data_IF_962909763442
#
_entry.id   IF_962909763442
#
_cell.length_a   1.000
_cell.length_b   1.000
_cell.length_c   1.000
_cell.angle_alpha   90.00
_cell.angle_beta   90.00
_cell.angle_gamma   90.00
#
_symmetry.space_group_name_H-M   'P 1'
#
loop_
_entity.id
_entity.type
_entity.pdbx_description
1 polymer ?
#
# COMPACT_ATOMS: atom_id res chain seq x y z
N UNK A 1 -38.83 -58.01 -55.86
CA UNK A 1 -39.20 -56.60 -55.39
C UNK A 1 -39.22 -56.45 -54.00
N UNK A 2 -37.87 -55.90 -53.49
CA UNK A 2 -38.20 -56.08 -51.66
C UNK A 2 -37.27 -56.70 -51.30
N UNK A 3 -36.14 -55.33 -51.43
CA UNK A 3 -34.90 -55.64 -50.12
C UNK A 3 -34.20 -54.44 -50.49
N UNK A 4 -34.62 -53.10 -50.81
CA UNK A 4 -33.99 -51.74 -50.63
C UNK A 4 -34.36 -50.92 -49.53
N UNK A 5 -36.27 -51.44 -49.02
CA UNK A 5 -36.32 -50.44 -47.50
C UNK A 5 -35.96 -51.14 -46.44
N UNK A 6 -35.35 -52.16 -46.35
CA UNK A 6 -34.94 -52.49 -44.98
C UNK A 6 -33.69 -52.06 -44.60
N UNK A 7 -32.61 -51.47 -45.37
CA UNK A 7 -31.20 -51.04 -45.24
C UNK A 7 -31.28 -49.17 -44.85
N UNK A 8 -32.41 -48.87 -45.67
CA UNK A 8 -32.25 -47.56 -44.73
C UNK A 8 -32.79 -46.70 -43.79
N UNK A 9 -33.73 -48.25 -43.49
CA UNK A 9 -34.54 -47.83 -41.67
C UNK A 9 -33.77 -48.08 -41.21
N UNK A 10 -32.56 -49.38 -41.01
CA UNK A 10 -31.73 -49.48 -39.82
C UNK A 10 -30.58 -48.61 -39.74
N UNK A 11 -30.15 -48.08 -41.25
CA UNK A 11 -28.83 -46.71 -41.32
C UNK A 11 -29.44 -45.31 -40.46
N UNK A 12 -31.11 -45.10 -40.91
CA UNK A 12 -31.81 -43.95 -40.04
C UNK A 12 -31.50 -44.21 -38.43
N UNK A 13 -32.29 -45.19 -37.95
CA UNK A 13 -32.50 -45.78 -36.75
C UNK A 13 -31.37 -45.46 -35.77
N UNK A 14 -30.11 -46.26 -36.12
CA UNK A 14 -28.33 -46.14 -35.48
C UNK A 14 -28.09 -44.49 -35.45
N UNK A 15 -28.32 -43.54 -36.75
CA UNK A 15 -28.44 -42.55 -36.83
C UNK A 15 -28.98 -41.34 -36.04
N UNK A 16 -29.80 -41.83 -35.55
CA UNK A 16 -30.52 -41.49 -34.83
C UNK A 16 -30.68 -41.67 -33.21
N UNK A 17 -30.13 -42.90 -32.72
CA UNK A 17 -29.51 -43.18 -32.10
C UNK A 17 -28.27 -42.73 -31.11
N UNK A 18 -27.41 -42.65 -32.56
CA UNK A 18 -25.57 -41.64 -32.36
C UNK A 18 -26.13 -40.55 -31.98
N UNK A 19 -27.22 -39.71 -32.47
CA UNK A 19 -27.48 -38.08 -32.04
C UNK A 19 -27.57 -38.37 -31.22
N UNK A 20 -28.27 -39.12 -30.27
CA UNK A 20 -29.01 -38.77 -29.04
C UNK A 20 -28.32 -39.20 -28.17
N UNK A 21 -27.42 -40.33 -28.03
CA UNK A 21 -26.13 -40.52 -27.67
C UNK A 21 -24.93 -39.18 -27.03
N UNK A 22 -24.84 -38.17 -28.36
CA UNK A 22 -23.79 -37.54 -28.36
C UNK A 22 -24.38 -36.46 -27.76
N UNK A 23 -26.06 -36.07 -27.90
CA UNK A 23 -26.71 -34.99 -27.17
C UNK A 23 -26.95 -35.14 -25.76
N UNK A 24 -27.33 -36.19 -25.02
CA UNK A 24 -27.30 -37.00 -23.71
C UNK A 24 -25.64 -36.88 -23.10
N UNK A 25 -24.34 -37.11 -23.97
CA UNK A 25 -23.28 -36.86 -23.27
C UNK A 25 -22.77 -35.38 -23.27
N UNK A 26 -23.14 -34.55 -24.31
CA UNK A 26 -22.91 -32.98 -24.40
C UNK A 26 -23.85 -32.34 -23.72
N UNK A 27 -24.71 -32.57 -22.64
CA UNK A 27 -25.67 -32.09 -21.76
C UNK A 27 -24.84 -32.44 -20.24
N UNK A 28 -24.49 -34.02 -20.18
CA UNK A 28 -23.81 -34.33 -19.37
C UNK A 28 -22.71 -33.55 -18.73
N UNK A 29 -21.84 -33.40 -19.89
CA UNK A 29 -20.41 -32.42 -19.71
C UNK A 29 -20.88 -30.92 -19.23
N UNK A 30 -21.98 -30.23 -20.12
CA UNK A 30 -22.25 -28.97 -19.74
C UNK A 30 -22.76 -29.00 -17.94
N UNK A 31 -23.69 -30.15 -17.63
CA UNK A 31 -23.94 -29.86 -16.77
C UNK A 31 -22.90 -29.95 -15.75
N UNK A 32 -22.06 -31.10 -15.59
CA UNK A 32 -20.62 -31.38 -14.78
C UNK A 32 -20.14 -30.12 -14.80
N UNK A 33 -19.90 -29.48 -15.95
CA UNK A 33 -19.03 -27.85 -16.12
C UNK A 33 -19.94 -27.02 -15.09
N UNK A 34 -20.65 -26.74 -15.52
CA UNK A 34 -21.65 -25.90 -14.43
C UNK A 34 -21.71 -26.07 -13.24
N UNK A 35 -21.67 -27.57 -12.48
CA UNK A 35 -22.16 -27.74 -11.19
C UNK A 35 -20.65 -27.88 -10.35
N UNK A 36 -19.35 -28.09 -11.34
CA UNK A 36 -18.15 -28.05 -11.05
C UNK A 36 -18.07 -26.22 -10.85
N UNK A 37 -18.31 -25.30 -11.92
CA UNK A 37 -18.03 -24.04 -11.74
C UNK A 37 -18.94 -23.01 -10.29
N UNK A 38 -20.00 -24.25 -10.01
CA UNK A 38 -20.78 -23.63 -8.85
C UNK A 38 -20.26 -24.15 -8.24
N UNK A 39 -19.61 -25.12 -7.73
CA UNK A 39 -19.11 -25.80 -6.27
C UNK A 39 -17.54 -25.00 -5.93
N UNK A 40 -16.82 -24.70 -6.75
CA UNK A 40 -15.62 -23.96 -6.75
C UNK A 40 -16.22 -22.05 -6.92
N UNK A 41 -17.21 -21.88 -7.11
CA UNK A 41 -17.52 -20.47 -7.16
C UNK A 41 -18.08 -21.00 -5.30
N UNK A 42 -18.71 -21.66 -4.97
CA UNK A 42 -19.44 -21.49 -3.56
C UNK A 42 -18.01 -21.32 -2.51
N UNK A 43 -16.86 -22.21 -3.21
CA UNK A 43 -15.98 -22.71 -2.15
C UNK A 43 -15.19 -21.76 -2.13
N UNK A 44 -14.85 -20.78 -3.68
CA UNK A 44 -13.87 -19.51 -3.11
C UNK A 44 -14.87 -18.50 -2.34
N UNK A 45 -16.26 -18.46 -2.53
CA UNK A 45 -16.94 -17.50 -1.66
C UNK A 45 -17.07 -17.40 -0.20
N UNK A 46 -16.59 -18.92 0.39
CA UNK A 46 -16.71 -19.15 1.19
C UNK A 46 -15.52 -18.75 1.84
N UNK A 47 -13.92 -19.12 1.32
CA UNK A 47 -12.72 -18.55 1.27
C UNK A 47 -12.62 -17.06 1.74
N UNK A 48 -13.39 -16.31 0.65
CA UNK A 48 -13.49 -15.14 0.32
C UNK A 48 -14.40 -14.42 1.98
N UNK A 49 -14.70 -15.33 1.87
CA UNK A 49 -15.77 -14.47 3.37
C UNK A 49 -14.98 -15.35 4.84
N UNK A 50 -14.22 -15.80 4.83
CA UNK A 50 -13.39 -16.06 6.14
C UNK A 50 -12.19 -15.44 6.22
N UNK A 51 -11.83 -15.48 5.18
CA UNK A 51 -10.89 -13.62 4.76
C UNK A 51 -11.16 -12.27 5.17
N UNK A 52 -12.17 -12.21 4.59
CA UNK A 52 -12.99 -11.07 4.91
C UNK A 52 -13.01 -11.17 6.87
N UNK A 53 -13.55 -12.12 7.26
CA UNK A 53 -13.79 -11.67 9.00
C UNK A 53 -13.07 -11.73 9.67
N UNK A 54 -11.70 -12.69 9.12
CA UNK A 54 -10.59 -12.70 9.84
C UNK A 54 -9.80 -11.06 9.55
N UNK A 55 -9.84 -10.68 8.27
CA UNK A 55 -8.82 -9.32 8.21
C UNK A 55 -10.09 -8.14 9.50
N UNK A 56 -10.89 -8.37 9.07
CA UNK A 56 -11.94 -7.33 9.30
C UNK A 56 -11.44 -7.33 10.81
N UNK A 57 -11.51 -8.06 11.49
CA UNK A 57 -11.83 -8.37 13.26
C UNK A 57 -10.23 -8.35 13.28
N UNK A 58 -9.38 -8.56 12.74
CA UNK A 58 -7.59 -8.14 13.23
C UNK A 58 -7.76 -6.61 12.91
N UNK A 59 -8.38 -6.03 12.01
CA UNK A 59 -8.26 -4.75 12.05
C UNK A 59 -9.59 -3.67 12.97
N UNK A 60 -10.10 -4.33 13.55
CA UNK A 60 -11.28 -3.77 14.77
C UNK A 60 -11.03 -4.01 15.85
N UNK A 61 -10.06 -5.20 16.43
CA UNK A 61 -8.98 -5.54 17.37
C UNK A 61 -7.73 -5.23 17.69
N UNK A 62 -7.38 -3.96 16.56
CA UNK A 62 -5.87 -3.45 16.18
C UNK A 62 -5.83 -2.49 17.34
N UNK A 63 -4.62 -3.03 17.80
CA UNK A 63 -3.96 -1.94 19.07
C UNK A 63 -2.89 -1.53 18.32
N UNK A 64 -1.98 -0.32 18.18
CA UNK A 64 -1.01 0.50 17.98
C UNK A 64 0.42 -0.39 18.66
N UNK A 65 0.78 -0.63 17.64
CA UNK A 65 2.12 -1.15 17.80
C UNK A 65 2.14 -3.48 17.72
N UNK A 66 1.04 -3.57 18.09
CA UNK A 66 0.54 -4.93 17.80
C UNK A 66 1.25 -6.27 16.61
N UNK A 67 1.06 -5.23 15.34
CA UNK A 67 1.43 -5.84 14.06
C UNK A 67 3.35 -6.73 14.07
N UNK A 68 3.69 -5.59 14.35
CA UNK A 68 5.32 -5.54 14.70
C UNK A 68 6.20 -5.84 16.35
N UNK A 69 5.05 -5.74 17.14
CA UNK A 69 5.16 -5.66 18.48
C UNK A 69 5.81 -4.65 19.12
N UNK A 70 5.77 -3.69 18.89
CA UNK A 70 6.85 -2.24 18.78
C UNK A 70 6.91 -2.35 20.10
N UNK A 71 5.67 -2.11 20.93
CA UNK A 71 6.07 -1.90 22.51
C UNK A 71 6.83 -2.70 23.25
N UNK A 72 7.58 -3.98 23.04
CA UNK A 72 8.50 -4.74 23.42
C UNK A 72 9.99 -3.89 23.01
N UNK A 73 9.97 -3.50 22.18
CA UNK A 73 11.33 -2.55 22.05
C UNK A 73 10.89 -1.08 22.14
N UNK A 74 10.11 -0.51 21.95
CA UNK A 74 9.77 0.85 22.51
C UNK A 74 8.21 1.21 23.62
N UNK A 75 8.59 0.79 24.44
CA UNK A 75 7.08 0.38 25.49
C UNK A 75 6.41 2.32 25.88
N UNK A 76 7.31 2.64 25.88
CA UNK A 76 7.24 4.55 26.22
C UNK A 76 6.21 5.17 25.28
N UNK A 77 7.24 5.34 24.05
CA UNK A 77 6.70 5.63 22.92
C UNK A 77 5.27 5.28 22.26
N UNK A 78 5.59 3.84 22.27
CA UNK A 78 3.89 3.23 21.45
C UNK A 78 3.13 3.90 22.57
N UNK A 79 2.60 3.29 24.24
CA UNK A 79 2.09 3.98 25.06
C UNK A 79 1.75 5.83 24.74
N UNK A 80 2.52 6.20 24.17
CA UNK A 80 1.91 7.67 23.93
C UNK A 80 0.97 7.78 23.00
N UNK A 81 1.10 6.87 21.41
CA UNK A 81 0.27 6.91 20.54
C UNK A 81 -1.24 6.40 21.09
N UNK A 82 -2.08 7.45 20.55
CA UNK A 82 -3.52 6.90 20.46
C UNK A 82 -3.81 6.56 18.97
N UNK A 83 -3.22 6.50 18.24
CA UNK A 83 -3.63 6.20 17.20
C UNK A 83 -2.60 5.94 16.05
N UNK A 84 -3.06 5.18 15.02
CA UNK A 84 -2.05 5.14 13.36
C UNK A 84 -2.55 6.30 12.48
N UNK A 85 -2.04 7.69 12.13
CA UNK A 85 -2.40 8.03 11.15
C UNK A 85 -1.99 8.08 9.93
N UNK A 86 -2.76 7.84 8.60
CA UNK A 86 -2.59 7.49 7.03
C UNK A 86 -3.20 8.34 6.31
N UNK A 87 -2.22 8.81 5.59
CA UNK A 87 -2.72 9.62 4.59
C UNK A 87 -3.08 9.28 3.48
N UNK A 88 -4.17 9.39 2.64
CA UNK A 88 -4.81 9.25 1.22
C UNK A 88 -4.46 10.33 0.78
N UNK A 89 -3.60 10.27 -0.24
CA UNK A 89 -2.80 10.70 -1.52
C UNK A 89 -3.43 10.59 -2.86
N UNK A 90 -3.38 11.37 -3.86
CA UNK A 90 -3.94 11.34 -5.22
C UNK A 90 -4.50 12.20 -5.90
N UNK A 91 -4.91 12.70 -7.04
CA UNK A 91 -5.11 13.79 -8.20
C UNK A 91 -6.71 14.00 -7.46
N UNK A 92 -7.38 14.94 -8.06
CA UNK A 92 -8.54 15.31 -7.84
C UNK A 92 -9.25 13.99 -8.63
N UNK A 93 -10.16 13.57 -8.20
CA UNK A 93 -11.01 12.81 -9.08
C UNK A 93 -10.32 11.58 -8.79
N UNK A 94 -9.72 11.29 -7.76
CA UNK A 94 -8.62 9.50 -7.90
C UNK A 94 -9.26 8.48 -7.22
N UNK A 95 -10.78 9.33 -6.58
CA UNK A 95 -11.33 8.27 -5.91
C UNK A 95 -11.02 8.15 -4.17
N UNK A 96 -10.29 8.82 -3.91
CA UNK A 96 -9.97 8.88 -2.24
C UNK A 96 -11.47 8.94 -1.44
N UNK A 97 -11.95 9.61 -1.30
CA UNK A 97 -13.39 9.84 -0.95
C UNK A 97 -14.28 8.75 -1.05
N UNK A 98 -14.18 8.03 -2.33
CA UNK A 98 -14.69 6.10 -2.82
C UNK A 98 -14.13 5.74 -1.97
N UNK A 99 -13.04 5.68 -1.97
CA UNK A 99 -12.53 4.60 -1.02
C UNK A 99 -12.61 4.71 0.47
N UNK A 100 -12.66 5.60 1.13
CA UNK A 100 -13.04 5.87 2.04
C UNK A 100 -14.41 5.46 2.38
N UNK A 101 -15.67 6.11 1.44
CA UNK A 101 -17.04 5.35 1.80
C UNK A 101 -17.11 3.79 1.71
N UNK A 102 -16.16 3.50 0.78
CA UNK A 102 -16.15 2.22 0.74
C UNK A 102 -15.66 1.29 2.09
N UNK A 103 -14.35 1.93 2.81
CA UNK A 103 -13.73 1.21 3.99
C UNK A 103 -14.28 1.46 4.91
N UNK A 104 -15.28 2.65 5.22
CA UNK A 104 -16.45 3.01 6.30
C UNK A 104 -17.69 2.04 6.41
N UNK A 105 -18.12 1.72 5.26
CA UNK A 105 -19.04 0.80 4.83
C UNK A 105 -18.78 -0.59 5.40
N UNK A 106 -17.42 -0.99 4.85
CA UNK A 106 -16.92 -2.58 5.13
C UNK A 106 -16.85 -2.53 6.53
N UNK A 107 -15.88 -1.99 7.16
CA UNK A 107 -15.98 -1.88 8.79
C UNK A 107 -16.79 -1.18 9.80
N UNK A 108 -17.38 0.00 9.28
CA UNK A 108 -18.64 0.38 10.69
C UNK A 108 -20.19 0.12 9.60
N UNK A 109 -20.39 -0.18 8.87
CA UNK A 109 -21.93 -0.91 7.90
C UNK A 109 -22.19 0.56 7.59
N UNK A 110 -21.94 1.58 7.70
CA UNK A 110 -21.83 2.90 7.18
C UNK A 110 -21.04 4.10 6.39
N UNK A 111 -21.41 4.82 6.14
CA UNK A 111 -21.06 5.77 5.07
C UNK A 111 -20.89 6.92 5.15
N UNK A 112 -19.45 8.00 5.32
CA UNK A 112 -19.91 9.78 5.79
C UNK A 112 -19.13 10.12 5.27
N UNK A 113 -18.36 9.79 4.28
CA UNK A 113 -17.48 10.38 3.56
C UNK A 113 -18.56 11.39 2.65
N UNK A 114 -18.33 12.97 2.65
CA UNK A 114 -19.19 13.60 1.21
C UNK A 114 -18.34 13.41 -0.01
N UNK A 115 -19.11 12.53 -1.03
CA UNK A 115 -18.32 12.79 -2.36
C UNK A 115 -19.18 13.71 -3.35
N UNK A 116 -18.40 14.78 -4.07
CA UNK A 116 -19.01 15.59 -5.16
C UNK A 116 -18.62 15.48 -6.01
N UNK A 117 -19.18 14.72 -7.02
CA UNK A 117 -20.02 14.73 -8.39
C UNK A 117 -19.21 15.42 -9.63
N UNK A 118 -19.29 16.43 -9.70
CA UNK A 118 -18.52 17.57 -10.32
C UNK A 118 -17.44 18.15 -10.21
N UNK A 119 -16.67 18.25 -11.05
CA UNK A 119 -14.98 18.52 -11.13
C UNK A 119 -14.70 19.65 -10.69
N UNK A 120 -15.28 20.07 -9.89
CA UNK A 120 -14.85 21.02 -8.38
C UNK A 120 -14.07 20.66 -7.33
N UNK A 121 -13.11 21.31 -6.84
CA UNK A 121 -12.10 20.99 -5.56
C UNK A 121 -12.87 20.86 -4.75
N UNK A 122 -13.45 19.44 -4.09
CA UNK A 122 -14.61 19.05 -3.42
C UNK A 122 -14.15 18.87 -1.87
N UNK A 123 -12.50 18.46 -1.54
CA UNK A 123 -11.87 18.66 -0.39
C UNK A 123 -10.84 19.92 -0.12
N UNK A 124 -10.96 20.32 0.73
CA UNK A 124 -10.67 22.02 1.37
C UNK A 124 -10.06 21.58 2.48
N UNK A 125 -10.41 20.50 3.19
CA UNK A 125 -10.10 20.82 5.16
C UNK A 125 -9.56 19.29 4.64
N UNK A 126 -8.52 18.96 6.08
CA UNK A 126 -8.11 17.54 5.72
C UNK A 126 -9.02 16.88 6.93
N UNK A 127 -10.08 15.74 6.56
CA UNK A 127 -10.43 15.40 7.16
C UNK A 127 -10.28 13.61 7.91
N UNK A 128 -10.95 13.70 8.86
CA UNK A 128 -10.26 11.95 9.48
C UNK A 128 -11.37 11.35 9.96
N UNK A 129 -11.12 10.08 8.55
CA UNK A 129 -11.85 9.17 9.09
C UNK A 129 -11.85 7.69 9.96
N UNK A 130 -12.39 6.94 9.87
CA UNK A 130 -12.72 5.54 10.84
C UNK A 130 -11.82 5.55 12.29
N UNK A 131 -12.42 7.13 12.91
CA UNK A 131 -12.34 7.56 14.05
C UNK A 131 -12.55 6.68 15.58
N UNK A 132 -13.41 5.54 15.17
CA UNK A 132 -13.64 3.94 15.90
C UNK A 132 -12.50 3.59 16.01
N UNK A 133 -11.67 3.17 15.58
CA UNK A 133 -10.64 2.50 15.62
C UNK A 133 -9.17 3.03 15.72
N UNK A 134 -8.55 2.04 16.38
CA UNK A 134 -6.77 2.71 16.30
C UNK A 134 -5.65 2.99 15.66
N UNK A 135 -6.47 3.26 14.41
CA UNK A 135 -5.93 3.76 12.99
C UNK A 135 -7.12 4.91 12.02
N UNK A 136 -6.31 5.54 11.44
CA UNK A 136 -7.74 7.29 11.13
C UNK A 136 -6.68 7.02 9.50
N UNK A 137 -7.86 7.26 8.56
CA UNK A 137 -7.30 7.70 7.31
C UNK A 137 -7.88 9.04 7.42
N UNK A 138 -6.45 9.61 6.81
CA UNK A 138 -6.46 11.14 6.49
C UNK A 138 -7.06 11.62 5.29
N UNK A 139 -8.06 12.06 4.97
CA UNK A 139 -8.57 12.81 3.40
C UNK A 139 -7.91 14.05 3.44
N UNK A 140 -6.94 14.17 2.14
CA UNK A 140 -6.56 15.05 1.73
C UNK A 140 -6.92 15.88 0.03
N UNK A 141 -6.54 16.85 0.27
CA UNK A 141 -7.11 18.00 -0.85
C UNK A 141 -6.68 17.19 -2.76
N UNK A 142 -6.95 17.51 -3.01
CA UNK A 142 -6.92 16.57 -4.43
C UNK A 142 -5.65 17.58 -5.33
N UNK A 143 -4.42 16.67 -5.56
CA UNK A 143 -3.51 17.94 -6.65
C UNK A 143 -3.99 17.35 -7.98
N UNK A 144 -4.10 18.75 -8.80
CA UNK A 144 -4.02 19.14 -9.67
C UNK A 144 -2.94 19.12 -10.39
N UNK A 145 -1.67 19.10 -10.24
CA UNK A 145 -0.53 19.41 -10.84
C UNK A 145 0.52 18.71 -9.71
N UNK A 146 1.16 17.57 -9.78
CA UNK A 146 2.49 17.18 -9.34
C UNK A 146 3.73 18.10 -9.52
N UNK A 147 3.40 19.13 -8.65
CA UNK A 147 4.46 19.93 -9.33
C UNK A 147 6.12 19.95 -8.17
N UNK A 148 6.72 21.23 -7.78
CA UNK A 148 6.87 21.53 -6.55
C UNK A 148 6.22 22.34 -5.25
N UNK A 149 4.93 23.11 -5.71
CA UNK A 149 4.54 23.59 -4.04
C UNK A 149 3.71 21.99 -4.00
N UNK A 150 3.36 20.95 -4.88
CA UNK A 150 2.85 20.14 -4.08
C UNK A 150 4.04 18.99 -2.85
N UNK A 151 5.19 19.31 -3.08
CA UNK A 151 5.59 18.93 -2.26
C UNK A 151 5.90 19.58 -1.04
N UNK A 152 5.79 20.52 -0.94
CA UNK A 152 5.48 21.19 0.57
C UNK A 152 4.39 21.22 1.04
N UNK A 153 3.36 21.19 0.53
CA UNK A 153 1.74 20.54 1.05
C UNK A 153 2.01 19.12 1.98
N UNK A 154 2.77 18.54 0.89
CA UNK A 154 2.53 17.41 1.29
C UNK A 154 3.40 16.66 2.67
N UNK A 155 4.96 17.82 2.37
CA UNK A 155 5.57 17.57 3.53
C UNK A 155 5.00 17.79 5.36
N UNK A 156 3.69 19.12 5.06
CA UNK A 156 3.54 19.97 6.48
C UNK A 156 2.58 19.10 6.43
N UNK A 157 1.98 18.06 6.00
CA UNK A 157 0.97 17.04 5.99
C UNK A 157 1.35 16.23 7.25
N UNK A 158 2.44 15.31 6.37
CA UNK A 158 3.21 14.29 6.90
C UNK A 158 4.01 14.46 8.56
N UNK A 159 4.41 15.48 8.39
CA UNK A 159 4.71 16.52 9.42
C UNK A 159 3.69 17.08 10.94
N UNK A 160 2.91 16.73 10.49
CA UNK A 160 1.39 17.68 11.17
C UNK A 160 1.64 18.41 11.84
N UNK A 161 2.55 19.29 11.02
CA UNK A 161 2.33 20.92 10.71
C UNK A 161 1.30 21.93 10.21
N UNK A 162 0.18 20.58 9.01
CA UNK A 162 -0.99 20.71 9.08
C UNK A 162 -1.86 19.77 9.59
N UNK A 163 -3.00 20.36 10.03
CA UNK A 163 -3.70 19.41 10.96
C UNK A 163 -5.42 18.78 10.58
N UNK A 164 -5.84 17.72 10.83
CA UNK A 164 -6.64 17.63 10.56
C UNK A 164 -8.02 18.83 11.40
N UNK A 165 -8.81 19.27 10.14
CA UNK A 165 -9.52 20.20 10.75
C UNK A 165 -8.96 21.76 10.08
N UNK A 166 -8.07 21.84 9.47
CA UNK A 166 -6.98 23.19 8.94
C UNK A 166 -7.54 22.85 7.45
N UNK A 167 -7.39 24.34 7.26
CA UNK A 167 -7.77 24.41 5.60
C UNK A 167 -6.39 24.52 4.60
N UNK A 168 -6.31 23.71 3.95
CA UNK A 168 -5.36 23.46 2.50
C UNK A 168 -5.21 24.86 2.06
N UNK A 169 -4.73 25.92 2.30
CA UNK A 169 -4.24 27.03 1.47
C UNK A 169 -3.41 26.56 0.59
N UNK A 170 -3.93 27.28 -0.82
CA UNK A 170 -3.39 27.35 -2.24
C UNK A 170 -2.92 28.63 -2.49
N UNK A 171 -1.96 29.22 -3.23
CA UNK A 171 -1.69 30.38 -3.75
C UNK A 171 -2.43 31.14 -4.52
N UNK A 172 -3.44 29.84 -5.28
CA UNK A 172 -4.51 30.49 -6.33
C UNK A 172 -6.03 30.76 -5.97
N UNK A 173 -5.97 30.13 -4.59
CA UNK A 173 -7.14 30.44 -3.84
C UNK A 173 -7.47 31.65 -3.72
N UNK A 174 -8.46 32.84 -3.40
CA UNK A 174 -8.57 34.11 -3.68
C UNK A 174 -8.71 34.21 -1.90
N UNK A 175 -7.92 34.95 -1.43
CA UNK A 175 -7.65 34.93 0.31
C UNK A 175 -8.99 35.61 1.32
N UNK A 176 -10.49 35.52 0.33
CA UNK A 176 -11.27 36.27 1.00
C UNK A 176 -11.73 35.25 2.43
N UNK A 177 -11.76 34.35 2.87
CA UNK A 177 -12.63 33.57 3.53
C UNK A 177 -11.37 32.54 4.77
N UNK A 178 -10.37 32.57 4.37
CA UNK A 178 -9.67 31.38 5.74
C UNK A 178 -9.42 32.19 6.73
N UNK A 179 -9.87 31.49 8.12
CA UNK A 179 -9.48 32.15 9.39
C UNK A 179 -7.83 31.81 9.36
N UNK A 180 -7.19 32.74 10.29
CA UNK A 180 -5.87 32.54 11.12
C UNK A 180 -5.68 31.42 11.49
N UNK A 181 -5.04 30.42 10.74
CA UNK A 181 -4.66 29.06 10.86
C UNK A 181 -2.77 29.44 10.96
N UNK A 182 -2.83 28.92 12.27
CA UNK A 182 -1.29 29.03 12.63
C UNK A 182 -0.49 27.91 12.56
N UNK A 183 -0.29 27.11 11.39
CA UNK A 183 1.00 26.43 11.06
C UNK A 183 2.13 25.92 12.30
N UNK A 184 2.16 25.17 12.73
CA UNK A 184 3.14 24.31 13.74
C UNK A 184 4.68 24.91 13.10
N UNK A 185 4.80 25.70 14.36
CA UNK A 185 6.77 26.56 13.81
C UNK A 185 7.44 25.11 13.52
N UNK A 186 7.07 23.88 14.43
CA UNK A 186 8.21 22.52 14.76
C UNK A 186 7.28 21.63 14.09
N UNK A 187 7.95 20.34 13.43
CA UNK A 187 7.32 19.12 13.41
C UNK A 187 6.87 19.04 14.44
N UNK A 188 5.29 18.07 14.69
CA UNK A 188 4.55 17.29 15.29
C UNK A 188 5.48 16.37 15.88
N UNK A 189 5.01 16.17 17.47
CA UNK A 189 4.88 14.93 18.09
C UNK A 189 4.59 13.53 17.14
N UNK A 190 5.38 12.76 17.47
CA UNK A 190 5.48 11.41 16.46
C UNK A 190 4.15 10.74 16.28
N UNK A 191 3.19 10.35 17.59
CA UNK A 191 1.94 9.74 17.41
C UNK A 191 1.01 11.17 16.81
N UNK A 192 1.14 12.48 16.67
CA UNK A 192 0.10 13.01 15.53
C UNK A 192 0.89 13.27 14.03
N UNK A 193 1.67 12.47 13.84
CA UNK A 193 2.29 12.89 12.70
C UNK A 193 1.49 11.53 11.37
N UNK A 194 1.72 11.88 10.39
CA UNK A 194 1.43 10.45 9.65
C UNK A 194 2.56 9.71 9.57
N UNK A 195 1.64 8.35 9.53
CA UNK A 195 2.87 7.28 10.10
C UNK A 195 2.53 6.28 8.03
N UNK A 196 1.53 6.22 8.17
CA UNK A 196 1.41 5.46 6.69
C UNK A 196 0.73 6.01 5.29
N UNK A 197 1.06 5.69 4.30
CA UNK A 197 0.72 6.56 3.20
C UNK A 197 -0.03 5.78 2.19
N UNK A 198 -1.57 5.86 1.49
CA UNK A 198 -1.99 5.18 0.53
C UNK A 198 -2.24 6.32 -0.93
N UNK A 199 -1.57 5.78 -1.83
CA UNK A 199 -1.76 6.72 -2.98
C UNK A 199 -2.94 5.80 -3.55
N UNK A 200 -4.19 6.86 -4.12
CA UNK A 200 -4.92 6.55 -4.89
C UNK A 200 -5.12 7.28 -6.35
N UNK A 201 -5.20 6.27 -7.62
CA UNK A 201 -5.08 6.55 -8.92
C UNK A 201 -6.18 6.38 -9.62
N UNK A 202 -6.76 6.83 -11.01
CA UNK A 202 -7.86 5.90 -11.28
C UNK A 202 -7.02 5.32 -12.76
N UNK A 203 -7.67 4.17 -13.18
CA UNK A 203 -7.46 3.03 -14.11
C UNK A 203 -7.44 3.67 -15.65
N UNK A 204 -8.03 5.20 -15.70
CA UNK A 204 -8.02 5.83 -16.91
C UNK A 204 -7.48 6.88 -17.01
N UNK A 205 -6.82 7.45 -16.15
CA UNK A 205 -6.49 8.76 -15.87
C UNK A 205 -5.50 9.21 -17.08
N UNK A 206 -5.72 9.76 -17.75
CA UNK A 206 -4.47 9.81 -19.21
C UNK A 206 -2.99 10.16 -18.81
N UNK A 207 -3.01 10.38 -17.28
CA UNK A 207 -1.57 11.20 -16.57
C UNK A 207 -0.71 9.73 -16.42
N UNK A 208 -1.08 8.09 -16.61
CA UNK A 208 -0.42 7.27 -15.83
C UNK A 208 0.93 6.89 -16.19
N UNK A 209 0.79 7.30 -17.54
CA UNK A 209 2.61 7.06 -18.30
C UNK A 209 3.29 8.07 -17.27
N UNK A 210 2.66 9.27 -17.17
CA UNK A 210 3.78 10.53 -17.02
C UNK A 210 3.44 10.16 -15.40
N UNK A 211 3.00 9.50 -14.29
CA UNK A 211 3.20 9.44 -13.33
C UNK A 211 4.61 9.19 -12.73
N UNK A 212 5.10 8.10 -13.20
CA UNK A 212 6.66 8.16 -13.27
C UNK A 212 7.72 9.03 -13.19
N UNK A 213 7.44 9.55 -13.69
CA UNK A 213 8.54 11.14 -13.59
C UNK A 213 7.48 11.78 -12.78
N UNK A 214 6.95 12.50 -12.47
CA UNK A 214 5.65 13.64 -11.88
C UNK A 214 5.34 13.42 -10.35
N UNK A 215 5.92 11.75 -9.98
CA UNK A 215 5.70 11.24 -8.27
C UNK A 215 7.27 11.27 -8.09
N UNK A 216 8.49 11.29 -8.61
CA UNK A 216 9.58 10.94 -8.34
C UNK A 216 10.11 11.78 -7.75
N UNK A 217 9.93 12.98 -7.17
CA UNK A 217 10.34 14.25 -6.01
C UNK A 217 9.55 13.52 -4.68
N UNK A 218 8.19 13.28 -4.70
CA UNK A 218 7.49 12.44 -3.52
C UNK A 218 7.62 11.20 -3.26
N UNK A 219 8.29 10.50 -4.38
CA UNK A 219 8.84 8.88 -3.80
C UNK A 219 10.74 9.04 -3.08
N UNK A 220 10.97 10.18 -4.24
CA UNK A 220 12.60 9.90 -3.26
C UNK A 220 12.27 10.37 -1.56
N UNK A 221 11.53 11.37 -1.39
CA UNK A 221 11.03 11.99 0.09
C UNK A 221 10.44 11.15 0.71
N UNK A 222 9.03 10.62 0.32
CA UNK A 222 8.56 9.59 1.01
C UNK A 222 9.93 7.89 1.32
N UNK A 223 10.44 7.87 0.32
CA UNK A 223 11.57 6.76 0.67
C UNK A 223 12.80 7.04 1.65
N UNK A 224 13.04 8.69 1.57
CA UNK A 224 13.94 8.73 2.35
C UNK A 224 13.59 9.35 4.24
N UNK A 225 12.24 9.15 3.84
CA UNK A 225 11.71 9.59 5.54
C UNK A 225 11.33 8.00 5.82
N UNK A 226 11.49 7.13 5.08
CA UNK A 226 11.04 5.48 5.67
C UNK A 226 10.17 5.24 5.82
N UNK A 227 9.25 6.47 4.58
CA UNK A 227 7.81 5.63 4.34
C UNK A 227 7.67 4.66 2.93
N UNK A 228 6.52 3.45 3.66
CA UNK A 228 6.69 2.29 2.62
C UNK A 228 5.01 2.59 1.79
N UNK A 229 4.99 3.85 0.93
CA UNK A 229 3.46 3.58 0.29
C UNK A 229 3.34 2.85 -0.27
N UNK A 230 1.81 2.59 -0.20
CA UNK A 230 0.97 1.67 -0.83
C UNK A 230 0.18 2.31 -2.12
N UNK A 231 -0.07 1.62 -3.16
CA UNK A 231 -0.62 2.06 -4.14
C UNK A 231 -2.39 1.47 -4.18
N UNK A 232 -3.57 2.58 -4.45
CA UNK A 232 -4.59 1.68 -4.98
C UNK A 232 -5.51 2.56 -6.04
N UNK A 233 -5.97 0.91 -6.52
CA UNK A 233 -6.08 1.45 -8.16
C UNK A 233 -7.65 1.42 -8.42
N UNK A 234 -8.32 2.21 -8.05
CA UNK A 234 -9.47 2.59 -8.58
C UNK A 234 -10.33 2.59 -10.23
N UNK A 235 -11.14 1.40 -9.78
CA UNK A 235 -11.64 1.16 -11.56
C UNK A 235 -12.81 1.75 -11.42
N UNK A 236 -13.25 2.30 -12.19
CA UNK A 236 -14.90 3.19 -12.88
C UNK A 236 -15.97 2.21 -13.31
N UNK A 237 -15.28 0.64 -13.81
CA UNK A 237 -16.12 0.01 -14.28
C UNK A 237 -15.62 -1.71 -13.76
N UNK A 238 -16.69 -2.41 -13.48
CA UNK A 238 -16.31 -3.83 -13.36
C UNK A 238 -15.61 -4.77 -14.67
N UNK A 239 -16.01 -4.29 -15.75
CA UNK A 239 -15.64 -4.78 -16.68
C UNK A 239 -14.16 -5.03 -16.87
N UNK A 240 -13.56 -3.81 -16.56
CA UNK A 240 -11.44 -3.19 -16.92
C UNK A 240 -11.57 -3.60 -15.08
N UNK A 241 -12.04 -3.76 -14.08
CA UNK A 241 -11.90 -4.65 -13.37
C UNK A 241 -11.82 -5.88 -13.27
N UNK A 242 -12.49 -6.49 -14.25
CA UNK A 242 -12.20 -8.03 -13.99
C UNK A 242 -11.33 -8.92 -15.24
N UNK A 243 -10.69 -7.77 -16.44
CA UNK A 243 -9.51 -7.91 -16.89
C UNK A 243 -8.29 -7.52 -16.00
N UNK A 244 -7.98 -8.95 -16.37
CA UNK A 244 -6.97 -9.40 -15.32
C UNK A 244 -5.66 -9.14 -16.20
N UNK A 245 -5.62 -9.01 -17.20
CA UNK A 245 -4.05 -8.20 -18.21
C UNK A 245 -4.03 -6.98 -18.24
N UNK A 246 -5.05 -6.40 -18.83
CA UNK A 246 -5.31 -4.81 -18.30
C UNK A 246 -4.83 -4.76 -17.26
N UNK A 247 -5.43 -4.84 -15.94
CA UNK A 247 -5.45 -4.71 -14.54
C UNK A 247 -4.02 -4.73 -13.94
N UNK A 248 -3.41 -5.93 -14.40
CA UNK A 248 -2.02 -6.10 -14.35
C UNK A 248 -0.75 -5.17 -14.90
N UNK A 249 -1.35 -4.45 -16.03
CA UNK A 249 -0.41 -3.63 -17.25
C UNK A 249 -0.29 -2.65 -16.02
N UNK A 250 -1.55 -1.94 -15.97
CA UNK A 250 -1.99 -0.67 -15.18
C UNK A 250 -1.62 -0.33 -13.70
N UNK A 251 -1.35 -1.69 -12.70
CA UNK A 251 -0.66 -1.64 -11.70
C UNK A 251 0.80 -1.98 -11.61
N UNK A 252 1.47 -2.16 -12.64
CA UNK A 252 2.97 -2.18 -12.68
C UNK A 252 3.34 -1.06 -12.91
N UNK A 253 2.55 -0.35 -14.14
CA UNK A 253 3.20 1.31 -13.88
C UNK A 253 2.76 1.75 -12.85
N UNK A 254 1.47 1.87 -12.45
CA UNK A 254 1.36 2.96 -10.96
C UNK A 254 2.26 2.05 -9.60
N UNK A 255 2.70 0.90 -9.65
CA UNK A 255 3.82 0.19 -8.81
C UNK A 255 4.88 1.32 -9.30
N UNK A 256 5.77 0.81 -10.24
CA UNK A 256 6.67 2.00 -10.12
C UNK A 256 6.62 3.08 -10.27
N UNK A 257 5.70 4.28 -10.38
CA UNK A 257 5.74 5.79 -10.19
C UNK A 257 5.57 5.94 -8.64
N UNK A 258 4.54 4.79 -7.86
CA UNK A 258 4.63 5.17 -6.24
C UNK A 258 5.43 4.87 -5.64
N UNK A 259 6.30 4.00 -6.15
CA UNK A 259 7.38 3.32 -5.29
C UNK A 259 7.33 2.20 -4.29
N UNK A 260 5.79 1.89 -4.85
CA UNK A 260 5.15 0.44 -4.13
C UNK A 260 5.75 -0.99 -4.55
N UNK A 261 6.04 -1.97 -4.02
CA UNK A 261 5.82 -3.27 -4.38
C UNK A 261 4.83 -3.63 -4.83
N UNK A 262 5.18 -4.56 -6.08
CA UNK A 262 3.73 -4.98 -6.84
C UNK A 262 2.32 -5.62 -6.63
N UNK A 263 2.97 -6.67 -5.15
CA UNK A 263 2.32 -7.18 -3.76
C UNK A 263 1.46 -6.30 -3.00
N UNK A 264 1.80 -4.84 -3.05
CA UNK A 264 1.52 -3.82 -2.34
C UNK A 264 0.38 -2.63 -3.28
N UNK A 265 -0.21 -3.24 -4.24
CA UNK A 265 -0.74 -2.30 -5.20
C UNK A 265 -2.00 -3.15 -5.73
N UNK A 266 -3.40 -2.36 -4.93
CA UNK A 266 -4.50 -2.81 -4.94
C UNK A 266 -5.33 -2.26 -6.17
N UNK A 267 -6.15 -3.47 -6.63
CA UNK A 267 -6.99 -2.42 -7.42
C UNK A 267 -8.57 -2.43 -6.53
N UNK A 268 -9.17 -1.60 -6.82
CA UNK A 268 -10.90 -1.75 -6.08
C UNK A 268 -11.88 -1.02 -7.14
N UNK A 269 -12.93 -1.27 -7.13
CA UNK A 269 -13.93 -0.90 -7.96
C UNK A 269 -14.38 0.85 -7.18
N UNK A 270 -14.73 1.52 -8.22
CA UNK A 270 -15.19 3.02 -7.27
C UNK A 270 -16.96 3.06 -7.60
N UNK A 271 -17.43 2.71 -6.65
CA UNK A 271 -18.89 2.39 -6.86
C UNK A 271 -19.95 3.85 -7.27
N UNK A 272 -19.17 4.54 -6.53
CA UNK A 272 -19.88 6.45 -7.11
C UNK A 272 -19.48 6.06 -8.81
N UNK A 273 -18.90 6.09 -9.07
CA UNK A 273 -18.19 6.33 -10.48
C UNK A 273 -19.03 5.58 -11.59
N UNK A 274 -19.65 4.16 -11.14
CA UNK A 274 -20.53 3.39 -11.65
C UNK A 274 -21.47 3.25 -11.93
N UNK A 275 -22.39 4.68 -11.08
CA UNK A 275 -23.78 5.26 -11.07
C UNK A 275 -25.14 3.70 -10.60
N UNK A 276 -24.63 2.69 -10.39
CA UNK A 276 -25.32 1.24 -10.30
C UNK A 276 -25.51 0.73 -8.72
N UNK A 277 -26.53 0.18 -8.33
CA UNK A 277 -26.85 -0.57 -6.98
C UNK A 277 -26.35 -1.71 -7.65
N UNK A 278 -24.92 -1.17 -6.58
CA UNK A 278 -23.68 -2.45 -6.84
C UNK A 278 -23.93 -3.21 -5.84
N UNK A 279 -23.99 -4.86 -6.31
CA UNK A 279 -23.82 -5.93 -5.61
C UNK A 279 -22.40 -5.87 -5.66
N UNK A 280 -21.20 -5.27 -4.27
CA UNK A 280 -20.25 -5.23 -3.81
C UNK A 280 -19.63 -6.58 -4.40
N UNK A 281 -18.47 -6.48 -5.78
CA UNK A 281 -17.74 -7.05 -6.19
C UNK A 281 -16.91 -7.71 -4.82
N UNK A 282 -16.93 -9.33 -4.26
CA UNK A 282 -16.19 -9.50 -3.06
C UNK A 282 -14.83 -9.58 -2.97
N UNK A 283 -14.45 -9.87 -4.48
CA UNK A 283 -12.82 -9.16 -4.29
C UNK A 283 -12.63 -7.87 -4.28
N UNK A 284 -13.21 -7.40 -4.99
CA UNK A 284 -12.91 -5.59 -4.64
C UNK A 284 -13.07 -5.03 -3.32
N UNK A 285 -14.31 -5.54 -2.43
CA UNK A 285 -14.37 -5.48 -0.79
C UNK A 285 -13.14 -6.23 -0.23
N UNK A 286 -12.79 -7.01 -0.55
CA UNK A 286 -11.33 -8.04 0.07
C UNK A 286 -10.60 -7.17 0.18
N UNK A 287 -9.97 -6.38 -1.47
CA UNK A 287 -9.14 -5.86 -1.14
C UNK A 287 -9.27 -4.29 -0.82
N UNK A 288 -9.95 -3.80 -0.46
CA UNK A 288 -10.24 -2.70 0.31
C UNK A 288 -9.67 -2.97 2.10
N UNK A 289 -10.21 -3.85 2.18
CA UNK A 289 -9.54 -4.47 3.51
C UNK A 289 -7.83 -4.95 3.68
N UNK A 290 -7.46 -5.91 2.19
CA UNK A 290 -6.16 -5.99 2.31
C UNK A 290 -5.11 -4.51 2.04
N UNK A 291 -5.90 -3.47 1.77
CA UNK A 291 -5.21 -1.72 1.27
C UNK A 291 -5.00 -1.60 2.94
N UNK A 292 -5.95 -1.50 4.13
CA UNK A 292 -6.32 -1.02 5.37
C UNK A 292 -5.36 -1.76 6.28
N UNK A 293 -4.98 -3.16 6.18
CA UNK A 293 -4.37 -3.71 6.77
C UNK A 293 -2.87 -4.10 6.41
N UNK A 294 -2.65 -3.58 5.04
CA UNK A 294 -1.13 -3.39 4.80
C UNK A 294 -0.48 -1.86 5.04
N UNK A 295 -1.91 -1.19 4.75
CA UNK A 295 -1.18 0.23 5.41
C UNK A 295 -0.86 0.48 6.95
N UNK A 296 -1.75 -0.17 7.50
CA UNK A 296 -1.65 -0.47 8.80
C UNK A 296 -0.50 -1.04 9.36
N UNK A 297 -0.31 -2.41 8.84
CA UNK A 297 1.59 -2.86 9.07
C UNK A 297 2.81 -1.94 8.33
N UNK A 298 2.70 -1.09 7.01
CA UNK A 298 3.70 -0.39 6.68
C UNK A 298 3.54 1.12 7.52
N UNK A 299 2.64 0.88 8.23
CA UNK A 299 3.00 2.46 8.97
C UNK A 299 3.77 1.77 10.54
N UNK A 300 3.44 0.90 11.10
CA UNK A 300 4.25 0.34 12.00
C UNK A 300 5.79 0.35 11.46
N UNK A 301 6.13 -0.25 10.51
CA UNK A 301 7.28 -0.63 9.99
C UNK A 301 7.83 1.25 10.09
N UNK A 302 7.87 1.79 9.92
CA UNK A 302 7.40 3.27 9.49
C UNK A 302 7.90 3.92 10.94
N UNK A 303 6.95 3.48 12.23
CA UNK A 303 7.22 4.20 13.40
C UNK A 303 8.66 3.23 14.20
N UNK A 304 8.59 1.81 13.83
CA UNK A 304 9.77 1.13 13.89
C UNK A 304 10.85 1.86 13.53
N UNK A 305 11.29 2.32 12.18
CA UNK A 305 12.40 2.76 11.64
C UNK A 305 12.58 4.29 11.99
N UNK A 306 11.30 5.26 12.39
CA UNK A 306 11.83 6.22 13.16
C UNK A 306 11.98 5.87 14.28
N UNK A 307 11.64 5.20 15.64
CA UNK A 307 12.34 5.17 16.85
C UNK A 307 13.93 4.78 16.73
N UNK A 308 13.72 3.81 15.66
CA UNK A 308 15.23 3.25 16.03
C UNK A 308 16.04 4.65 16.01
N UNK A 309 15.92 4.91 14.95
CA UNK A 309 16.76 6.22 14.40
C UNK A 309 17.30 7.18 15.12
N UNK A 310 16.16 7.73 15.73
CA UNK A 310 16.14 8.43 16.77
C UNK A 310 16.83 7.63 18.32
N UNK A 311 16.70 6.80 18.43
CA UNK A 311 17.24 5.86 19.64
C UNK A 311 18.98 6.08 19.26
N UNK A 312 19.14 5.50 18.34
CA UNK A 312 20.52 5.26 17.67
C UNK A 312 20.96 6.83 17.57
N UNK A 313 20.47 8.18 17.19
CA UNK A 313 21.01 9.33 16.77
C UNK A 313 21.25 9.85 18.86
N UNK A 314 20.28 9.21 19.83
CA UNK A 314 20.52 9.78 20.94
C UNK A 314 21.88 8.97 21.70
N UNK A 315 21.81 7.69 21.42
CA UNK A 315 23.02 6.72 22.08
C UNK A 315 24.21 7.53 21.08
N UNK A 316 24.32 8.01 20.04
CA UNK A 316 25.66 8.81 19.16
C UNK A 316 25.84 9.91 19.90
N UNK A 317 24.94 10.68 20.81
CA UNK A 317 25.22 12.39 21.25
C UNK A 317 25.62 11.44 22.53
N UNK A 318 24.86 10.78 22.94
CA UNK A 318 25.38 9.75 24.60
C UNK A 318 26.70 9.66 24.88
N UNK A 319 27.14 8.41 23.64
CA UNK A 319 28.37 7.96 23.84
C UNK A 319 29.56 8.36 23.24
N UNK A 320 29.90 9.95 22.62
CA UNK A 320 30.63 10.92 22.07
C UNK A 320 31.31 10.30 21.03
N UNK A 321 31.87 10.63 20.43
CA UNK A 321 32.61 10.02 19.58
C UNK A 321 33.79 8.93 19.37
N UNK A 322 33.01 8.35 19.91
CA UNK A 322 34.16 6.57 19.43
C UNK A 322 33.70 5.92 18.78
N UNK A 323 34.62 5.55 18.49
CA UNK A 323 34.68 4.29 17.05
C UNK A 323 33.43 3.11 17.08
N UNK A 324 32.56 2.86 17.86
CA UNK A 324 31.35 2.18 17.70
C UNK A 324 29.54 3.14 18.28
N UNK A 325 30.33 4.60 17.47
CA UNK A 325 29.33 5.28 17.35
C UNK A 325 28.79 5.29 16.04
N UNK A 326 30.29 5.16 15.01
CA UNK A 326 30.35 5.31 13.51
C UNK A 326 29.41 5.05 12.95
N UNK A 327 28.47 5.78 11.74
CA UNK A 327 27.48 5.01 10.84
C UNK A 327 28.32 4.21 10.38
N UNK A 328 27.52 2.82 9.60
CA UNK A 328 28.43 1.66 9.50
C UNK A 328 28.23 2.03 7.82
N UNK A 329 27.79 3.11 6.83
CA UNK A 329 28.37 3.93 5.98
C UNK A 329 29.65 4.71 5.68
N UNK A 330 29.76 5.53 7.30
CA UNK A 330 31.06 5.93 7.02
C UNK A 330 31.94 4.84 7.86
N UNK A 331 31.91 3.90 8.09
CA UNK A 331 32.80 2.74 8.61
C UNK A 331 33.05 1.72 7.62
N UNK A 332 32.49 1.59 6.78
CA UNK A 332 32.52 0.46 5.52
C UNK A 332 32.96 1.80 4.37
N UNK A 333 33.16 2.62 4.39
CA UNK A 333 33.73 3.75 3.25
C UNK A 333 35.54 3.63 3.78
N UNK A 334 35.67 3.82 5.18
CA UNK A 334 36.62 4.14 5.93
C UNK A 334 37.55 2.96 5.62
N UNK A 335 36.89 1.51 5.81
CA UNK A 335 37.47 0.15 5.66
C UNK A 335 37.54 0.06 3.87
N UNK A 336 36.79 0.43 2.96
CA UNK A 336 37.06 0.61 1.84
C UNK A 336 38.01 1.11 1.16
N UNK A 337 38.40 2.03 1.88
CA UNK A 337 39.68 3.00 1.38
C UNK A 337 40.49 2.12 1.54
N UNK A 338 40.87 1.75 2.94
CA UNK A 338 42.04 1.22 3.80
C UNK A 338 42.36 -0.50 2.97
N UNK A 339 41.64 -0.73 2.02
CA UNK A 339 41.70 -1.89 1.65
C UNK A 339 41.49 -2.11 -0.43
N UNK A 340 41.54 -1.39 -0.55
CA UNK A 340 40.99 -0.99 -1.99
C UNK A 340 40.24 -1.21 -2.27
N UNK A 341 38.53 -1.47 -1.66
CA UNK A 341 37.35 -1.54 -2.80
C UNK A 341 37.16 -0.40 -3.24
N UNK A 342 36.25 -0.42 -4.38
CA UNK A 342 35.69 0.35 -5.60
C UNK A 342 34.52 0.49 -4.57
N UNK A 343 34.32 1.83 -5.23
CA UNK A 343 33.10 2.74 -4.39
C UNK A 343 31.57 2.06 -4.83
N UNK A 344 31.39 1.60 -6.05
CA UNK A 344 29.83 0.90 -5.95
C UNK A 344 29.99 -0.67 -5.01
N UNK A 345 31.28 -1.47 -4.76
CA UNK A 345 31.46 -2.37 -3.90
C UNK A 345 30.74 -1.98 -2.46
N UNK A 346 31.27 -0.86 -1.69
CA UNK A 346 30.79 0.04 -0.60
C UNK A 346 29.99 -0.04 -0.71
N UNK A 347 29.29 0.83 -1.18
CA UNK A 347 27.88 1.65 -1.74
C UNK A 347 27.16 0.30 -1.35
N UNK A 348 27.28 -1.18 -2.25
CA UNK A 348 26.26 -2.01 -1.84
C UNK A 348 26.27 -2.37 -0.84
N UNK A 349 27.51 -2.98 -0.31
CA UNK A 349 27.67 -3.60 1.28
C UNK A 349 26.72 -2.28 2.25
N UNK A 350 27.13 -1.48 2.07
CA UNK A 350 26.17 -0.46 2.91
C UNK A 350 24.77 -0.31 2.56
N UNK A 351 24.47 -0.70 1.66
CA UNK A 351 23.20 -0.79 1.39
C UNK A 351 22.49 -2.67 1.83
N UNK A 352 23.11 -3.41 1.12
CA UNK A 352 22.92 -4.43 2.41
C UNK A 352 23.19 -4.61 3.80
N UNK A 353 23.40 -4.09 4.53
CA UNK A 353 23.30 -3.73 5.91
C UNK A 353 22.34 -2.88 6.07
N UNK A 354 22.01 -1.91 5.62
CA UNK A 354 20.70 -1.18 5.81
C UNK A 354 19.65 -1.74 5.43
N UNK A 355 19.55 -2.76 4.76
CA UNK A 355 18.40 -3.86 4.11
C UNK A 355 18.22 -4.70 5.23
N UNK A 356 19.13 -5.14 6.21
CA UNK A 356 19.10 -5.83 6.99
C UNK A 356 18.78 -5.25 8.88
N UNK A 357 18.24 -3.95 8.21
CA UNK A 357 18.30 -2.86 9.74
C UNK A 357 19.90 -3.03 10.24
N UNK A 358 20.86 -2.66 9.50
CA UNK A 358 22.21 -2.36 10.46
C UNK A 358 22.45 -0.98 10.15
N UNK A 359 22.42 -0.42 11.57
CA UNK A 359 22.94 0.95 10.98
C UNK A 359 24.33 1.89 10.91
N UNK A 360 24.28 1.40 12.50
CA UNK A 360 25.78 1.64 12.92
C UNK A 360 27.09 0.14 13.01
N UNK A 361 28.37 1.08 13.69
CA UNK A 361 29.34 -0.68 14.00
C UNK A 361 28.65 -1.11 15.24
N UNK A 362 27.84 -0.78 15.97
CA UNK A 362 27.49 -1.95 17.05
C UNK A 362 26.63 -2.69 16.44
N UNK A 363 25.51 -2.35 15.47
CA UNK A 363 24.88 -3.40 15.16
C UNK A 363 25.35 -4.23 14.05
N UNK A 364 26.38 -3.35 13.74
CA UNK A 364 27.14 -4.73 13.16
C UNK A 364 28.09 -5.23 13.35
N UNK A 365 28.51 -5.38 14.78
CA UNK A 365 29.03 -6.24 15.69
C UNK A 365 28.06 -7.60 15.76
N UNK A 366 27.03 -7.27 16.32
CA UNK A 366 25.76 -8.19 16.79
C UNK A 366 25.47 -8.99 15.68
N UNK A 367 24.99 -8.33 14.44
CA UNK A 367 24.35 -8.61 12.97
C UNK A 367 25.42 -9.38 12.03
N UNK A 368 26.74 -9.62 12.61
CA UNK A 368 27.82 -9.45 11.27
C UNK A 368 27.34 -11.02 10.91
N UNK A 369 27.24 -12.09 11.89
CA UNK A 369 27.22 -13.63 11.15
C UNK A 369 25.87 -13.48 10.42
N UNK A 370 25.04 -12.36 10.48
CA UNK A 370 23.49 -12.25 9.43
C UNK A 370 23.72 -12.44 8.18
N UNK A 371 24.75 -11.39 8.11
CA UNK A 371 25.22 -10.86 6.67
C UNK A 371 26.15 -11.83 5.61
N UNK A 372 25.88 -11.80 4.73
CA UNK A 372 26.04 -12.96 3.35
C UNK A 372 27.30 -12.09 2.83
N UNK A 373 28.68 -11.91 3.54
CA UNK A 373 29.56 -11.45 3.10
C UNK A 373 30.46 -12.26 2.53
N UNK A 374 31.67 -12.14 1.62
CA UNK A 374 32.98 -12.20 1.52
C UNK A 374 34.03 -13.13 2.53
N UNK A 375 34.65 -13.91 2.56
CA UNK A 375 35.53 -14.28 3.60
C UNK A 375 36.30 -13.30 3.80
N UNK A 376 37.06 -12.69 2.38
CA UNK A 376 38.22 -11.30 2.93
C UNK A 376 37.16 -10.41 3.36
N UNK A 377 35.90 -10.05 3.01
CA UNK A 377 35.45 -8.82 3.73
C UNK A 377 34.84 -8.59 5.50
N UNK A 378 34.31 -10.48 5.98
CA UNK A 378 34.14 -10.51 7.09
C UNK A 378 35.30 -10.58 7.67
N UNK A 379 36.29 -10.77 7.65
CA UNK A 379 37.74 -11.13 8.16
C UNK A 379 38.36 -9.31 8.26
N UNK A 380 37.99 -8.73 7.07
CA UNK A 380 38.68 -7.09 7.08
C UNK A 380 37.45 -6.69 8.29
N UNK A 381 36.53 -6.16 8.25
CA UNK A 381 35.60 -5.90 9.64
C UNK A 381 35.62 -6.48 10.75
N UNK A 382 36.07 -7.70 11.10
CA UNK A 382 36.19 -8.41 12.14
C UNK A 382 37.21 -7.80 12.73
N UNK A 383 38.64 -7.47 12.22
CA UNK A 383 39.57 -7.04 12.16
C UNK A 383 39.51 -5.21 12.90
N UNK A 384 38.97 -4.69 12.41
CA UNK A 384 38.40 -3.35 12.46
C UNK A 384 37.46 -2.91 12.85
N UNK A 385 36.66 -3.76 13.85
CA UNK A 385 35.19 -3.38 14.21
C UNK A 385 36.57 -3.34 15.91
N UNK A 386 35.76 -2.66 16.75
CA UNK A 386 36.48 -1.98 18.06
C UNK A 386 36.43 -3.17 18.78
N UNK A 387 36.76 -3.70 20.04
CA UNK A 387 37.18 -4.89 21.09
C UNK A 387 35.60 -4.86 21.84
#
# INVERSE_FOLDING_TARGET
>A
MGGSESKEETEEVVRWHDRWDDDAEQRGIAEAVKEFEQRRGSQRMKEVKETYLRIKNDLEEYEVGSKLRLGKFFPADVKEMENINIAMIGPTGSGKSSFINIAEKVMMGEATAITQSTGKEGTIHLEEYLTKFNFRLIDTRGYFELDKGWSEELQKILTGRIRPGMTIERSTDEAAFAPEQHERADDAPLGEQIHGVICVMVDKDPRLKQYRERMKSMKDYLRAKGYSPLAALAFENENDFKDEDKRREIMEELSAAVGSPIDKTFPFINHLASGSDVKKDPESVLNVLDILDTAVTAAEKFIKVRLQREKHSRERQAKGSGPESQSVGDFIQTLGKAHNWDRDRTDALVKQMQDKDIYDVSDLREGLDDISLTIGQKKAIKKALPP
#
